data_IF_757642589850
#
_entry.id   IF_757642589850
#
_cell.length_a   1.000
_cell.length_b   1.000
_cell.length_c   1.000
_cell.angle_alpha   90.00
_cell.angle_beta   90.00
_cell.angle_gamma   90.00
#
_symmetry.space_group_name_H-M   'P 1'
#
loop_
_entity.id
_entity.type
_entity.pdbx_description
1 polymer ?
#
# COMPACT_ATOMS: atom_id res chain seq x y z
N UNK A 1 28.40 -7.64 -36.26
CA UNK A 1 27.32 -8.33 -35.32
C UNK A 1 27.74 -10.39 -35.16
N UNK A 2 28.40 -10.74 -34.35
CA UNK A 2 27.15 -11.08 -33.54
C UNK A 2 27.97 -11.22 -32.08
N UNK A 3 26.96 -10.57 -30.82
CA UNK A 3 27.40 -10.99 -28.92
C UNK A 3 25.85 -10.53 -28.34
N UNK A 4 25.22 -9.78 -28.92
CA UNK A 4 24.28 -9.12 -28.16
C UNK A 4 23.25 -9.93 -28.64
N UNK A 5 23.12 -10.91 -29.35
CA UNK A 5 21.85 -11.87 -29.62
C UNK A 5 21.82 -12.90 -28.43
N UNK A 6 23.02 -13.48 -28.11
CA UNK A 6 23.12 -14.47 -27.21
C UNK A 6 23.55 -14.49 -25.25
N UNK A 7 23.56 -12.42 -25.19
CA UNK A 7 23.56 -12.15 -23.86
C UNK A 7 22.57 -11.36 -24.53
N UNK A 8 20.97 -11.36 -23.82
CA UNK A 8 20.22 -10.82 -23.81
C UNK A 8 20.09 -9.76 -23.15
N UNK A 9 19.79 -8.40 -24.06
CA UNK A 9 20.52 -7.24 -23.92
C UNK A 9 20.21 -6.81 -22.41
N UNK A 10 20.98 -6.37 -21.42
CA UNK A 10 20.77 -5.85 -20.49
C UNK A 10 20.21 -4.78 -20.58
N UNK A 11 19.12 -4.54 -19.68
CA UNK A 11 17.89 -3.74 -19.69
C UNK A 11 18.62 -2.52 -19.61
N UNK A 12 18.75 -1.46 -19.93
CA UNK A 12 19.13 -0.63 -19.18
C UNK A 12 18.36 0.26 -17.99
N UNK A 13 18.83 0.97 -17.23
CA UNK A 13 18.50 1.57 -16.12
C UNK A 13 16.94 2.32 -16.41
N UNK A 14 16.62 2.77 -17.77
CA UNK A 14 15.92 3.38 -17.70
C UNK A 14 14.34 2.84 -18.28
N UNK A 15 15.03 1.66 -19.29
CA UNK A 15 13.98 0.11 -19.53
C UNK A 15 13.53 -0.08 -18.23
N UNK A 16 14.47 -0.48 -17.34
CA UNK A 16 14.02 -1.48 -15.98
C UNK A 16 12.62 0.05 -14.97
N UNK A 17 13.31 1.05 -15.04
CA UNK A 17 12.60 2.19 -14.44
C UNK A 17 11.27 1.92 -15.15
N UNK A 18 10.82 1.84 -16.17
CA UNK A 18 10.06 2.11 -16.84
C UNK A 18 9.28 0.94 -17.07
N UNK A 19 9.83 -0.21 -16.60
CA UNK A 19 8.96 -1.70 -16.81
C UNK A 19 8.51 -1.51 -15.26
N UNK A 20 9.20 -1.69 -14.17
CA UNK A 20 8.87 -1.56 -12.57
C UNK A 20 7.78 -0.51 -12.72
N UNK A 21 7.56 0.73 -13.17
CA UNK A 21 6.45 1.59 -13.52
C UNK A 21 5.17 1.32 -13.96
N UNK A 22 5.49 0.40 -14.70
CA UNK A 22 3.75 -0.44 -15.61
C UNK A 22 3.60 -1.69 -14.30
N UNK A 23 4.27 -2.24 -14.08
CA UNK A 23 4.71 -3.71 -12.91
C UNK A 23 3.54 -3.20 -11.57
N UNK A 24 3.80 -2.11 -11.30
CA UNK A 24 3.60 -1.29 -9.88
C UNK A 24 2.26 -1.00 -10.27
N UNK A 25 1.59 -0.04 -11.69
CA UNK A 25 0.25 0.53 -11.79
C UNK A 25 -0.35 -1.00 -12.44
N UNK A 26 0.25 -2.05 -12.72
CA UNK A 26 -0.91 -3.27 -12.66
C UNK A 26 -1.22 -3.63 -11.57
N UNK A 27 -0.12 -4.04 -10.36
CA UNK A 27 -1.02 -4.49 -9.22
C UNK A 27 -1.12 -3.38 -8.53
N UNK A 28 -1.29 -2.14 -8.91
CA UNK A 28 -2.29 -1.09 -7.88
C UNK A 28 -4.18 -1.17 -8.59
N UNK A 29 -3.76 -1.51 -9.67
CA UNK A 29 -5.60 -2.12 -10.28
C UNK A 29 -5.66 -3.17 -10.06
N UNK A 30 -5.00 -4.38 -9.65
CA UNK A 30 -4.97 -5.50 -9.48
C UNK A 30 -6.16 -5.62 -7.91
N UNK A 31 -5.04 -4.52 -7.06
CA UNK A 31 -5.17 -4.73 -5.88
C UNK A 31 -6.93 -3.89 -5.48
N UNK A 32 -7.14 -2.74 -6.64
CA UNK A 32 -8.17 -1.83 -6.44
C UNK A 32 -9.67 -3.02 -6.86
N UNK A 33 -9.29 -3.78 -8.10
CA UNK A 33 -10.08 -4.95 -8.04
C UNK A 33 -11.12 -6.04 -6.74
N UNK A 34 -9.43 -6.51 -6.63
CA UNK A 34 -10.06 -7.39 -5.31
C UNK A 34 -10.66 -6.27 -4.16
N UNK A 35 -10.39 -5.64 -3.95
CA UNK A 35 -10.59 -4.46 -2.70
C UNK A 35 -12.38 -4.37 -3.18
N UNK A 36 -12.49 -3.91 -4.33
CA UNK A 36 -14.44 -4.00 -4.71
C UNK A 36 -14.98 -5.40 -4.75
N UNK A 37 -14.46 -6.70 -4.92
CA UNK A 37 -15.00 -7.48 -4.81
C UNK A 37 -14.96 -7.73 -3.40
N UNK A 38 -13.84 -7.64 -2.04
CA UNK A 38 -14.11 -7.52 -0.81
C UNK A 38 -15.19 -6.73 -0.19
N UNK A 39 -15.86 -5.66 -1.08
CA UNK A 39 -16.46 -4.49 -0.52
C UNK A 39 -18.18 -5.19 -1.05
N UNK A 40 -17.76 -6.06 -2.16
CA UNK A 40 -19.48 -6.39 -2.30
C UNK A 40 -19.68 -7.92 -2.20
N UNK A 41 -18.59 -8.93 -1.72
CA UNK A 41 -18.58 -9.44 -0.49
C UNK A 41 -19.38 -9.43 0.65
N UNK A 42 -18.47 -7.98 1.50
CA UNK A 42 -18.98 -7.81 2.70
C UNK A 42 -20.67 -6.95 2.82
N UNK A 43 -21.03 -6.84 1.28
CA UNK A 43 -22.40 -6.19 1.31
C UNK A 43 -23.29 -7.50 1.25
N UNK A 44 -23.21 -8.36 1.05
CA UNK A 44 -23.64 -9.89 0.75
C UNK A 44 -23.70 -10.51 2.33
N UNK A 45 -22.90 -10.57 3.30
CA UNK A 45 -22.62 -11.17 4.51
C UNK A 45 -23.14 -10.30 5.65
N UNK A 46 -23.62 -9.09 5.22
CA UNK A 46 -24.31 -8.16 5.67
C UNK A 46 -25.37 -8.32 4.95
N UNK A 47 -26.22 -8.33 4.18
CA UNK A 47 -27.63 -9.12 4.06
C UNK A 47 -27.98 -10.63 4.63
N UNK A 48 -27.13 -11.31 4.51
CA UNK A 48 -27.16 -12.73 4.89
C UNK A 48 -27.19 -12.63 6.64
N UNK A 49 -26.32 -12.19 7.34
CA UNK A 49 -26.36 -11.65 9.06
C UNK A 49 -27.69 -10.98 9.22
N UNK A 50 -28.43 -10.34 8.60
CA UNK A 50 -29.96 -9.78 8.68
C UNK A 50 -30.69 -10.88 8.44
N UNK A 51 -30.64 -11.35 7.62
CA UNK A 51 -31.31 -12.64 7.28
C UNK A 51 -31.81 -13.67 8.55
N UNK A 52 -30.75 -14.24 8.51
CA UNK A 52 -30.03 -15.03 9.93
C UNK A 52 -30.70 -14.64 11.37
N UNK A 53 -30.57 -13.11 11.57
CA UNK A 53 -30.81 -12.70 12.79
C UNK A 53 -32.68 -12.34 12.53
N UNK A 54 -33.19 -12.14 11.87
CA UNK A 54 -34.81 -12.65 11.10
C UNK A 54 -35.10 -13.74 11.12
N UNK A 55 -34.78 -14.76 11.75
CA UNK A 55 -34.67 -15.99 11.57
C UNK A 55 -34.50 -17.16 12.98
N UNK A 56 -33.57 -15.88 14.06
CA UNK A 56 -33.61 -16.40 15.38
C UNK A 56 -32.17 -17.44 15.60
N UNK A 57 -31.69 -17.09 14.23
CA UNK A 57 -30.48 -18.51 13.68
C UNK A 57 -29.23 -17.84 15.03
N UNK A 58 -29.15 -16.92 15.98
CA UNK A 58 -27.94 -16.18 16.45
C UNK A 58 -26.77 -17.51 16.36
N UNK A 59 -26.51 -18.56 16.66
CA UNK A 59 -25.27 -19.33 16.49
C UNK A 59 -24.86 -19.09 14.64
N UNK A 60 -25.35 -19.00 14.06
CA UNK A 60 -25.16 -18.32 12.65
C UNK A 60 -24.43 -16.69 12.79
N UNK A 61 -25.43 -16.02 12.83
CA UNK A 61 -24.85 -14.62 13.07
C UNK A 61 -23.96 -14.39 13.82
N UNK A 62 -23.32 -15.13 14.57
CA UNK A 62 -22.15 -14.68 15.51
C UNK A 62 -20.89 -15.12 14.46
N UNK A 63 -21.17 -16.18 13.92
CA UNK A 63 -19.89 -17.06 12.74
C UNK A 63 -20.12 -15.79 11.69
N UNK A 64 -20.92 -15.45 10.93
CA UNK A 64 -20.97 -14.40 10.02
C UNK A 64 -20.51 -13.62 10.19
N UNK A 65 -21.07 -13.09 11.66
CA UNK A 65 -20.49 -11.25 12.12
C UNK A 65 -18.52 -11.70 12.32
N UNK A 66 -18.31 -13.04 12.84
CA UNK A 66 -16.49 -12.89 12.82
C UNK A 66 -16.08 -12.62 11.32
N UNK A 67 -16.66 -13.61 10.10
CA UNK A 67 -16.49 -13.70 8.98
C UNK A 67 -16.44 -11.54 8.41
N UNK A 68 -17.33 -11.40 8.42
CA UNK A 68 -17.37 -9.60 8.68
C UNK A 68 -16.44 -8.56 8.74
N UNK A 69 -15.88 -9.08 10.14
CA UNK A 69 -14.90 -8.09 10.77
C UNK A 69 -13.82 -8.43 9.66
N UNK A 70 -13.21 -10.02 9.84
CA UNK A 70 -12.47 -10.35 8.48
C UNK A 70 -12.21 -9.46 7.58
N UNK A 71 -13.66 -9.70 6.72
CA UNK A 71 -13.80 -8.87 5.47
C UNK A 71 -13.04 -7.54 5.76
N UNK A 72 -13.68 -6.92 6.78
CA UNK A 72 -13.64 -5.51 6.90
C UNK A 72 -12.11 -5.14 7.24
N UNK A 73 -11.39 -5.96 7.73
CA UNK A 73 -10.05 -5.99 7.85
C UNK A 73 -9.22 -6.27 6.70
N UNK A 74 -9.41 -6.87 5.78
CA UNK A 74 -8.82 -7.38 4.42
C UNK A 74 -8.87 -5.89 3.82
N UNK A 75 -10.59 -5.54 3.49
CA UNK A 75 -10.51 -4.22 3.11
C UNK A 75 -9.67 -3.28 3.21
N UNK A 76 -9.36 -2.47 4.56
CA UNK A 76 -8.37 -1.83 5.00
C UNK A 76 -7.02 -2.39 4.62
N UNK A 77 -6.69 -3.40 4.60
CA UNK A 77 -5.43 -3.91 4.81
C UNK A 77 -4.85 -3.32 2.87
N UNK A 78 -5.93 -3.79 2.09
CA UNK A 78 -5.68 -3.46 0.72
C UNK A 78 -5.64 -2.21 0.41
N UNK A 79 -6.35 -1.04 1.07
CA UNK A 79 -5.90 0.26 0.75
C UNK A 79 -4.86 0.61 1.39
N UNK A 80 -4.25 -0.10 2.64
CA UNK A 80 -2.80 0.64 3.00
C UNK A 80 -1.76 -0.27 1.70
N UNK A 81 -2.05 -1.35 1.58
CA UNK A 81 -1.22 -1.90 0.66
C UNK A 81 -1.66 -1.19 -0.33
N UNK A 82 -2.38 -0.79 -1.28
CA UNK A 82 -2.25 0.16 -2.54
C UNK A 82 -1.57 1.54 -2.46
N UNK A 83 -1.39 2.31 -0.98
CA UNK A 83 -0.92 3.22 -0.75
C UNK A 83 0.81 2.97 -0.67
N UNK A 84 1.18 1.94 0.00
CA UNK A 84 2.80 1.78 0.14
C UNK A 84 2.81 1.60 -1.41
N UNK A 85 2.60 0.67 -2.06
CA UNK A 85 2.57 0.77 -3.98
C UNK A 85 2.67 1.91 -4.19
N UNK A 86 1.53 2.45 -4.18
CA UNK A 86 1.75 4.38 -4.62
C UNK A 86 2.69 5.09 -4.15
N UNK A 87 3.38 5.16 -3.04
CA UNK A 87 4.35 5.73 -2.40
C UNK A 87 5.74 4.74 -3.39
N UNK A 88 5.99 3.86 -3.38
CA UNK A 88 7.13 3.19 -3.78
C UNK A 88 7.35 3.43 -5.68
N UNK A 89 5.82 3.87 -6.21
CA UNK A 89 5.87 4.19 -7.62
C UNK A 89 6.19 5.65 -7.46
N UNK A 90 5.72 6.67 -6.88
CA UNK A 90 6.45 7.96 -6.69
C UNK A 90 7.68 7.74 -6.78
N UNK A 91 8.56 6.97 -5.70
CA UNK A 91 9.73 7.08 -5.25
C UNK A 91 10.91 7.00 -6.77
N UNK A 92 10.06 5.92 -7.45
CA UNK A 92 10.44 5.24 -8.62
C UNK A 92 10.73 6.54 -9.74
N UNK A 93 9.41 7.19 -9.84
CA UNK A 93 9.52 8.26 -10.40
C UNK A 93 10.26 9.44 -10.32
N UNK A 94 10.94 9.83 -9.37
CA UNK A 94 11.70 10.61 -8.55
C UNK A 94 12.80 9.87 -9.50
N UNK A 95 13.27 8.54 -9.06
CA UNK A 95 14.53 7.91 -9.46
C UNK A 95 14.90 8.40 -11.27
N UNK A 96 13.67 7.95 -12.11
CA UNK A 96 13.82 8.59 -12.98
C UNK A 96 14.43 9.91 -13.42
N UNK A 97 13.47 10.51 -12.71
CA UNK A 97 13.81 12.43 -12.91
C UNK A 97 15.46 12.46 -12.44
N UNK A 98 16.15 12.02 -11.47
CA UNK A 98 17.32 11.89 -10.92
C UNK A 98 18.21 11.35 -11.97
N UNK A 99 17.80 10.07 -12.71
CA UNK A 99 18.80 9.70 -13.69
C UNK A 99 18.84 10.34 -15.24
N UNK A 100 17.66 10.81 -15.25
CA UNK A 100 17.79 11.92 -16.65
C UNK A 100 18.62 13.20 -16.30
N UNK A 101 18.28 13.83 -15.11
CA UNK A 101 19.39 14.93 -14.67
C UNK A 101 20.54 14.70 -14.68
N UNK A 102 20.86 13.58 -14.28
CA UNK A 102 22.37 12.92 -14.20
C UNK A 102 23.19 12.47 -15.76
N UNK A 103 22.08 12.03 -16.44
CA UNK A 103 22.42 11.72 -17.61
C UNK A 103 22.75 13.59 -18.27
N UNK A 104 21.76 14.28 -18.18
CA UNK A 104 22.03 15.38 -18.67
C UNK A 104 23.13 16.78 -18.35
N UNK A 105 23.90 16.08 -16.77
CA UNK A 105 24.58 16.63 -16.69
C UNK A 105 26.24 15.95 -16.73
N UNK A 106 25.72 14.54 -17.16
CA UNK A 106 27.07 13.54 -17.57
C UNK A 106 27.44 14.36 -19.47
N UNK A 107 26.41 14.69 -20.25
CA UNK A 107 26.56 15.43 -21.21
C UNK A 107 27.18 16.77 -20.87
N UNK A 108 26.60 17.82 -20.42
CA UNK A 108 26.90 18.84 -20.01
C UNK A 108 28.71 18.67 -19.37
N UNK A 109 28.71 18.14 -18.34
CA UNK A 109 30.16 17.92 -18.14
C UNK A 109 31.60 17.64 -19.00
N UNK A 110 30.59 16.36 -19.80
CA UNK A 110 31.67 16.32 -21.03
C UNK A 110 31.92 17.68 -21.67
N UNK A 111 30.78 17.89 -22.15
CA UNK A 111 31.39 19.28 -22.89
C UNK A 111 31.96 20.26 -21.95
N UNK A 112 32.12 20.50 -20.74
CA UNK A 112 32.64 21.20 -20.12
C UNK A 112 34.56 20.67 -19.74
N UNK A 113 34.59 19.16 -19.85
CA UNK A 113 35.78 18.74 -19.69
C UNK A 113 36.42 19.11 -21.33
N UNK A 114 35.86 18.99 -22.09
CA UNK A 114 36.15 19.26 -23.50
C UNK A 114 36.46 20.86 -23.40
N UNK A 115 35.69 21.68 -23.20
CA UNK A 115 36.16 23.42 -22.80
C UNK A 115 37.65 23.74 -21.83
N UNK A 116 37.39 22.87 -20.41
CA UNK A 116 38.24 23.01 -19.89
C UNK A 116 39.87 22.16 -19.77
N UNK A 117 40.05 21.49 -21.06
CA UNK A 117 40.95 20.98 -21.39
C UNK A 117 41.92 22.22 -22.47
N UNK A 118 40.88 23.29 -22.66
CA UNK A 118 41.57 24.93 -23.06
C UNK A 118 41.65 25.79 -21.98
N UNK A 119 41.34 26.02 -20.99
CA UNK A 119 41.09 26.42 -19.97
C UNK A 119 41.66 26.13 -18.20
N UNK A 120 42.86 26.33 -17.52
CA UNK A 120 43.29 25.95 -16.19
C UNK A 120 41.89 25.81 -15.03
N UNK A 121 42.09 24.55 -14.32
CA UNK A 121 41.66 24.29 -13.37
C UNK A 121 42.03 24.43 -11.76
N UNK A 122 40.60 25.27 -11.10
CA UNK A 122 40.69 24.75 -10.06
C UNK A 122 39.05 24.80 -9.17
N UNK A 123 38.20 24.75 -10.03
CA UNK A 123 36.70 25.10 -9.92
C UNK A 123 36.06 23.47 -9.81
N UNK A 124 36.68 22.97 -10.78
CA UNK A 124 35.89 21.14 -11.20
C UNK A 124 35.88 20.10 -10.03
N UNK A 125 37.02 20.28 -8.87
CA UNK A 125 37.17 19.59 -7.98
C UNK A 125 36.74 20.22 -6.77
N UNK A 126 35.79 21.34 -6.59
CA UNK A 126 34.52 21.77 -6.32
C UNK A 126 33.44 21.28 -6.43
N UNK A 127 32.98 21.11 -7.71
CA UNK A 127 31.51 20.60 -8.40
C UNK A 127 31.81 19.10 -8.40
N UNK A 128 32.59 18.35 -7.68
CA UNK A 128 32.96 17.19 -7.91
C UNK A 128 32.71 16.81 -6.58
N UNK A 129 33.20 17.42 -5.37
CA UNK A 129 33.03 17.03 -4.03
C UNK A 129 31.93 17.69 -3.39
N UNK A 130 31.47 18.46 -3.98
CA UNK A 130 30.08 19.19 -3.86
C UNK A 130 28.56 18.44 -4.07
N UNK A 131 28.85 17.48 -5.49
CA UNK A 131 27.97 16.29 -6.01
C UNK A 131 28.48 14.72 -5.20
N UNK A 132 29.48 14.90 -4.42
CA UNK A 132 29.56 13.10 -3.42
C UNK A 132 29.47 13.33 -2.22
N UNK A 133 29.52 15.11 -1.56
CA UNK A 133 28.35 15.18 -0.75
C UNK A 133 27.10 15.16 -0.50
N UNK A 134 26.53 15.91 -2.17
CA UNK A 134 24.90 15.52 -2.37
C UNK A 134 24.38 14.39 -2.18
N UNK A 135 25.40 13.60 -2.91
CA UNK A 135 25.15 11.92 -2.87
C UNK A 135 24.64 11.56 -1.71
N UNK A 136 26.04 11.62 -0.93
CA UNK A 136 25.68 11.05 0.57
C UNK A 136 24.43 11.63 1.36
N UNK A 137 24.27 12.42 1.37
CA UNK A 137 22.83 13.64 2.38
C UNK A 137 21.50 12.63 1.30
N UNK A 138 21.70 12.26 0.24
CA UNK A 138 20.81 11.25 -0.62
C UNK A 138 20.50 10.62 -0.16
N UNK A 139 21.65 9.23 0.27
CA UNK A 139 21.65 8.16 0.68
C UNK A 139 21.56 8.16 2.07
N UNK A 140 21.56 9.29 2.91
CA UNK A 140 21.25 9.21 4.54
C UNK A 140 19.81 9.31 4.19
N UNK A 141 18.98 10.21 3.43
CA UNK A 141 17.51 10.31 3.59
C UNK A 141 16.74 9.28 3.33
N UNK A 142 17.45 8.67 2.61
CA UNK A 142 16.94 7.06 2.50
C UNK A 142 16.72 6.15 2.94
N UNK A 143 17.85 5.88 4.02
CA UNK A 143 17.86 5.01 5.38
C UNK A 143 16.53 5.93 6.10
N UNK A 144 16.95 6.69 6.43
CA UNK A 144 15.54 7.51 7.12
C UNK A 144 14.17 7.60 7.06
N UNK A 145 14.18 7.21 5.96
CA UNK A 145 13.09 7.27 5.35
C UNK A 145 12.31 5.48 5.06
N UNK A 146 13.20 4.86 5.13
CA UNK A 146 13.29 2.98 5.37
C UNK A 146 12.92 2.82 6.80
N UNK A 147 13.39 3.43 7.89
CA UNK A 147 13.12 3.15 8.72
C UNK A 147 11.39 3.54 9.41
N UNK A 148 11.51 5.23 8.95
CA UNK A 148 9.96 5.53 8.67
C UNK A 148 8.73 4.57 8.43
N UNK A 149 9.04 3.39 6.96
CA UNK A 149 8.36 2.67 6.76
C UNK A 149 8.20 1.42 7.63
N UNK A 150 9.06 0.83 8.54
CA UNK A 150 9.64 -0.08 9.35
C UNK A 150 8.41 0.00 10.31
N UNK A 151 9.01 1.04 11.29
CA UNK A 151 7.96 1.82 11.89
C UNK A 151 7.02 1.82 12.06
N UNK A 152 5.98 2.13 10.52
CA UNK A 152 4.79 1.74 10.13
C UNK A 152 3.61 0.59 10.08
N UNK A 153 4.77 -0.48 10.26
CA UNK A 153 4.39 -1.45 9.67
C UNK A 153 4.10 -3.10 10.71
N UNK A 154 4.88 -1.94 12.21
CA UNK A 154 5.26 -2.97 13.41
C UNK A 154 3.85 -2.55 14.19
N UNK A 155 2.75 -2.63 13.96
CA UNK A 155 1.26 -2.65 14.52
C UNK A 155 0.81 -3.92 14.37
N UNK A 156 1.63 -5.26 13.96
CA UNK A 156 0.32 -6.57 14.16
C UNK A 156 0.00 -6.98 16.07
N UNK A 157 -0.84 -6.10 17.04
CA UNK A 157 -0.79 -6.50 17.76
C UNK A 157 -2.65 -5.85 17.88
N UNK A 158 -3.66 -7.00 17.59
CA UNK A 158 -4.85 -7.13 18.46
C UNK A 158 -5.83 -8.56 18.40
N UNK A 159 -5.24 -9.87 18.49
CA UNK A 159 -5.99 -10.99 18.53
C UNK A 159 -6.95 -11.24 19.13
N UNK A 160 -7.16 -10.39 20.19
CA UNK A 160 -7.88 -10.80 21.22
C UNK A 160 -9.58 -10.50 21.77
N UNK A 161 -9.78 -9.34 21.10
CA UNK A 161 -11.61 -8.63 21.12
C UNK A 161 -12.23 -9.47 20.32
N UNK A 162 -12.20 -10.88 19.86
CA UNK A 162 -13.58 -11.24 18.87
C UNK A 162 -14.73 -11.23 19.01
N UNK A 163 -14.79 -11.04 20.62
CA UNK A 163 -16.51 -10.95 20.79
C UNK A 163 -17.26 -10.07 21.51
N UNK A 164 -16.33 -9.22 21.71
CA UNK A 164 -16.51 -7.77 21.88
C UNK A 164 -16.51 -6.81 20.59
N UNK A 165 -15.86 -7.16 19.72
CA UNK A 165 -15.84 -6.58 18.24
C UNK A 165 -17.11 -7.12 17.91
N UNK A 166 -17.88 -8.01 17.96
CA UNK A 166 -18.64 -9.44 17.05
C UNK A 166 -20.27 -8.27 17.47
N UNK A 167 -20.22 -7.72 19.19
CA UNK A 167 -21.62 -7.11 19.45
C UNK A 167 -21.66 -6.10 18.77
N UNK A 168 -20.41 -5.50 18.88
CA UNK A 168 -20.15 -3.82 18.38
C UNK A 168 -20.67 -3.87 16.82
N UNK A 169 -20.93 -4.93 15.93
CA UNK A 169 -21.32 -5.22 14.91
C UNK A 169 -22.78 -5.69 14.62
N UNK A 170 -22.90 -6.33 15.58
CA UNK A 170 -24.59 -6.58 15.63
C UNK A 170 -24.98 -5.12 16.08
N UNK A 171 -24.30 -4.33 16.94
CA UNK A 171 -25.35 -2.80 17.32
C UNK A 171 -24.78 -1.97 15.99
N UNK A 172 -24.11 -1.87 15.34
CA UNK A 172 -23.84 -1.08 14.38
C UNK A 172 -25.00 -1.67 13.06
N UNK A 173 -25.20 -2.99 13.20
CA UNK A 173 -26.18 -3.73 12.08
C UNK A 173 -28.02 -3.17 12.35
N UNK A 174 -27.83 -2.52 13.75
CA UNK A 174 -29.33 -2.12 14.01
C UNK A 174 -29.76 -3.85 14.44
N UNK A 175 -29.50 -4.68 14.94
CA UNK A 175 -29.99 -5.95 15.00
C UNK A 175 -29.80 -5.71 16.89
N UNK A 176 -30.26 -5.08 17.42
CA UNK A 176 -30.51 -4.88 18.97
C UNK A 176 -31.53 -5.81 18.99
N UNK A 177 -30.98 -6.90 19.96
CA UNK A 177 -31.93 -7.99 20.27
C UNK A 177 -33.06 -8.46 20.73
N UNK A 178 -33.65 -9.05 19.60
CA UNK A 178 -35.60 -9.03 19.44
C UNK A 178 -35.89 -10.17 20.98
N UNK A 179 -34.71 -11.23 21.59
CA UNK A 179 -34.83 -10.84 23.16
C UNK A 179 -35.25 -10.01 23.93
N UNK A 180 -35.00 -8.30 23.80
CA UNK A 180 -35.89 -7.51 24.85
C UNK A 180 -37.24 -7.63 24.52
N UNK A 181 -37.81 -8.01 23.29
CA UNK A 181 -39.17 -7.82 22.92
C UNK A 181 -40.20 -8.57 23.22
N UNK A 182 -39.31 -9.79 22.88
CA UNK A 182 -39.77 -11.68 23.50
C UNK A 182 -40.25 -11.74 24.66
N UNK A 183 -39.15 -11.35 25.74
CA UNK A 183 -39.17 -11.11 26.95
C UNK A 183 -40.35 -10.26 27.83
N UNK A 184 -40.57 -8.83 26.83
CA UNK A 184 -41.73 -8.18 27.61
C UNK A 184 -42.98 -8.43 27.42
N UNK A 185 -43.42 -9.27 26.59
CA UNK A 185 -44.47 -9.43 26.33
C UNK A 185 -44.74 -10.72 26.84
N UNK A 186 -44.21 -12.13 27.47
CA UNK A 186 -43.98 -13.50 28.34
C UNK A 186 -44.80 -12.61 29.69
N UNK A 187 -44.63 -11.60 30.37
CA UNK A 187 -45.04 -10.71 31.31
C UNK A 187 -46.00 -9.90 31.44
N UNK A 188 -46.40 -9.18 29.91
CA UNK A 188 -47.99 -9.34 30.36
C UNK A 188 -49.17 -10.10 29.99
N UNK A 189 -48.83 -10.97 29.90
CA UNK A 189 -49.83 -11.85 29.94
C UNK A 189 -50.15 -12.83 31.05
N UNK A 190 -49.32 -12.55 32.14
CA UNK A 190 -49.22 -13.21 33.86
C UNK A 190 -49.25 -11.96 34.68
N UNK A 191 -50.22 -11.07 34.70
CA UNK A 191 -50.44 -10.02 35.40
C UNK A 191 -51.86 -9.54 34.58
#
# INVERSE_FOLDING_TARGET
>A
MPLEFLFGRKKTPDEMLRQNQRALNKAMRDLDRERQKMEQQEKKVIADIKKMAKQGQMDAVKVMAKDLVRTRRYVKKFISLRANIQAVSLKIQTLKANNTMAQAMKGVTKAMATMNKQLKLPQIQKIMMEFEKQSEIMDMKEEMMSDAIDDALGDEEDEEESDAIVSQVLDELGLQMADDLAGRCNQLILM
#
